data_IF_256114999125
#
_entry.id   IF_256114999125
#
_cell.length_a   1.000
_cell.length_b   1.000
_cell.length_c   1.000
_cell.angle_alpha   90.00
_cell.angle_beta   90.00
_cell.angle_gamma   90.00
#
_symmetry.space_group_name_H-M   'P 1'
#
loop_
_entity.id
_entity.type
_entity.pdbx_description
1 polymer ?
#
# COMPACT_ATOMS: atom_id res chain seq x y z
N UNK A 1 -17.25 -20.12 30.14
CA UNK A 1 -15.71 -20.24 29.48
C UNK A 1 -14.79 -19.89 28.43
N UNK A 2 -15.14 -18.78 28.03
CA UNK A 2 -14.41 -18.16 26.61
C UNK A 2 -12.97 -18.34 26.35
N UNK A 3 -12.30 -19.01 25.97
CA UNK A 3 -10.85 -18.64 25.99
C UNK A 3 -9.94 -17.63 25.72
N UNK A 4 -9.17 -16.87 26.28
CA UNK A 4 -8.65 -15.66 26.44
C UNK A 4 -7.63 -15.61 25.27
N UNK A 5 -7.45 -16.43 24.21
CA UNK A 5 -6.03 -16.51 23.36
C UNK A 5 -6.44 -16.78 21.86
N UNK A 6 -7.74 -16.45 21.38
CA UNK A 6 -8.27 -16.28 19.95
C UNK A 6 -8.11 -15.12 19.94
N UNK A 7 -6.54 -14.39 19.99
CA UNK A 7 -6.12 -13.15 19.67
C UNK A 7 -6.43 -13.25 17.38
N UNK A 8 -6.99 -12.93 17.13
CA UNK A 8 -6.80 -12.83 15.62
C UNK A 8 -5.90 -12.98 15.06
N UNK A 9 -5.64 -14.32 14.06
CA UNK A 9 -3.92 -14.14 14.09
C UNK A 9 -2.92 -13.31 13.12
N UNK A 10 -1.74 -12.69 13.79
CA UNK A 10 -0.97 -12.15 12.98
C UNK A 10 -0.59 -12.09 11.49
N UNK A 11 -0.93 -10.99 10.76
CA UNK A 11 -0.43 -11.07 9.41
C UNK A 11 0.30 -10.30 9.42
N UNK A 12 1.39 -11.00 8.25
CA UNK A 12 2.92 -10.09 7.72
C UNK A 12 2.61 -10.41 6.33
N UNK A 13 2.59 -9.14 5.82
CA UNK A 13 2.67 -9.00 4.32
C UNK A 13 3.90 -8.69 3.76
N UNK A 14 4.88 -9.23 2.87
CA UNK A 14 6.10 -8.53 2.18
C UNK A 14 6.18 -8.49 0.79
N UNK A 15 6.60 -7.24 0.24
CA UNK A 15 6.33 -7.23 -1.27
C UNK A 15 7.92 -6.64 -1.39
N UNK A 16 8.22 -7.22 -2.77
CA UNK A 16 9.98 -6.55 -3.40
C UNK A 16 9.47 -6.27 -4.76
N UNK A 17 9.52 -4.79 -4.78
CA UNK A 17 9.76 -4.26 -6.38
C UNK A 17 10.92 -3.97 -6.95
N UNK A 18 11.57 -4.05 -8.22
CA UNK A 18 12.35 -3.40 -8.91
C UNK A 18 11.94 -1.71 -9.17
N UNK A 19 12.76 -0.99 -8.91
CA UNK A 19 12.57 0.52 -9.48
C UNK A 19 12.18 0.15 -10.87
N UNK A 20 13.17 0.24 -11.79
CA UNK A 20 13.09 -0.06 -13.38
C UNK A 20 12.09 -0.64 -13.80
N UNK A 21 11.45 -1.51 -13.09
CA UNK A 21 10.20 -2.17 -13.49
C UNK A 21 9.45 -1.40 -13.69
N UNK A 22 8.84 -0.45 -12.66
CA UNK A 22 7.80 0.52 -11.95
C UNK A 22 8.13 1.67 -12.84
N UNK A 23 9.56 2.63 -13.42
CA UNK A 23 10.06 3.17 -14.20
C UNK A 23 9.41 2.95 -15.64
N UNK A 24 9.27 1.83 -16.51
CA UNK A 24 9.25 1.18 -17.55
C UNK A 24 7.46 0.85 -17.59
N UNK A 25 6.66 0.61 -16.46
CA UNK A 25 5.08 0.54 -16.15
C UNK A 25 5.03 1.75 -16.36
N UNK A 26 4.86 2.92 -15.97
CA UNK A 26 4.35 4.23 -15.90
C UNK A 26 4.83 5.10 -16.97
N UNK A 27 6.12 4.69 -17.78
CA UNK A 27 6.73 4.90 -18.90
C UNK A 27 5.46 4.86 -20.19
N UNK A 28 5.34 3.45 -20.14
CA UNK A 28 4.60 2.53 -21.19
C UNK A 28 3.15 2.54 -21.52
N UNK A 29 2.62 2.94 -20.40
CA UNK A 29 1.05 2.26 -20.03
C UNK A 29 0.35 4.24 -19.41
N UNK A 30 -0.03 5.06 -20.32
CA UNK A 30 -0.82 6.16 -20.02
C UNK A 30 -2.06 5.53 -18.95
N UNK A 31 -2.11 6.16 -17.98
CA UNK A 31 -3.05 5.95 -16.83
C UNK A 31 -2.66 4.94 -15.96
N UNK A 32 -1.50 4.18 -16.40
CA UNK A 32 -1.25 2.73 -15.00
C UNK A 32 -0.76 3.95 -13.35
N UNK A 33 -0.35 4.92 -13.55
CA UNK A 33 -0.24 5.78 -12.29
C UNK A 33 -1.50 6.04 -11.67
N UNK A 34 -2.89 6.71 -12.17
CA UNK A 34 -3.62 7.15 -12.09
C UNK A 34 -4.73 5.55 -11.46
N UNK A 35 -4.33 4.75 -12.02
CA UNK A 35 -4.84 3.68 -11.67
C UNK A 35 -4.27 2.51 -10.37
N UNK A 36 -3.17 3.39 -10.03
CA UNK A 36 -2.32 2.28 -8.78
C UNK A 36 -1.79 3.31 -7.70
N UNK A 37 -2.27 4.38 -8.04
CA UNK A 37 -1.88 5.23 -6.95
C UNK A 37 -2.83 6.79 -6.20
N UNK A 38 -3.07 6.68 -5.18
CA UNK A 38 -4.07 7.57 -4.51
C UNK A 38 -3.16 9.17 -5.39
N UNK A 39 -4.39 10.21 -5.59
CA UNK A 39 -3.63 11.82 -5.55
C UNK A 39 -2.40 12.25 -4.96
N UNK A 40 -2.53 11.15 -3.77
CA UNK A 40 -1.68 12.42 -2.76
C UNK A 40 -0.45 11.61 -2.81
N UNK A 41 -0.22 10.50 -2.52
CA UNK A 41 0.94 9.71 -3.22
C UNK A 41 1.73 10.19 -5.05
N UNK A 42 0.77 10.19 -5.74
CA UNK A 42 0.99 11.12 -6.69
C UNK A 42 1.66 12.26 -7.02
N UNK A 43 1.11 13.38 -5.87
CA UNK A 43 1.61 15.03 -5.94
C UNK A 43 2.75 14.25 -4.68
N UNK A 44 2.69 13.59 -3.80
CA UNK A 44 4.19 13.46 -2.92
C UNK A 44 5.26 12.98 -4.17
N UNK A 45 5.17 11.71 -4.99
CA UNK A 45 5.63 11.40 -5.74
C UNK A 45 6.47 12.00 -6.99
N UNK A 46 5.42 12.82 -7.53
CA UNK A 46 6.55 14.07 -8.71
C UNK A 46 6.87 13.05 -10.00
N UNK A 47 6.36 11.39 -9.51
CA UNK A 47 6.70 10.52 -11.10
C UNK A 47 7.67 10.02 -10.67
N UNK A 48 8.42 10.45 -9.89
CA UNK A 48 10.02 9.80 -9.01
C UNK A 48 9.84 8.17 -9.04
N UNK A 49 10.49 7.23 -9.93
CA UNK A 49 10.18 5.68 -10.10
C UNK A 49 10.46 5.18 -8.71
N UNK A 50 11.45 5.74 -7.91
CA UNK A 50 12.08 5.10 -6.74
C UNK A 50 10.92 5.44 -5.54
N UNK A 51 10.21 6.44 -6.05
CA UNK A 51 9.45 6.81 -5.03
C UNK A 51 8.18 5.93 -4.85
N UNK A 52 7.28 5.89 -6.22
CA UNK A 52 6.56 5.21 -6.76
C UNK A 52 6.83 3.45 -6.48
N UNK A 53 7.62 3.21 -6.79
CA UNK A 53 8.04 1.51 -6.80
C UNK A 53 8.07 1.18 -4.73
N UNK A 54 8.60 2.60 -3.41
CA UNK A 54 8.14 2.37 -2.54
C UNK A 54 6.82 2.07 -2.02
N UNK A 55 5.66 2.62 -3.03
CA UNK A 55 4.59 2.57 -2.42
C UNK A 55 3.93 1.36 -3.14
N UNK A 56 4.21 0.76 -4.50
CA UNK A 56 3.73 -0.44 -5.45
C UNK A 56 3.85 -0.92 -4.47
N UNK A 57 4.81 -1.28 -3.40
CA UNK A 57 5.46 -2.47 -2.78
C UNK A 57 4.41 -2.68 -1.44
N UNK A 58 4.94 -1.27 -0.88
CA UNK A 58 4.19 -1.29 0.33
C UNK A 58 1.89 -1.36 0.54
N UNK A 59 1.77 -1.12 -1.21
CA UNK A 59 0.33 -1.19 -1.75
C UNK A 59 0.03 -2.86 -1.61
N UNK A 60 1.16 -3.62 -2.19
CA UNK A 60 0.85 -5.13 -2.20
C UNK A 60 0.97 -5.67 -1.18
N UNK A 61 2.12 -5.32 0.11
CA UNK A 61 2.54 -6.07 1.21
C UNK A 61 0.72 -6.00 2.27
N UNK A 62 0.00 -4.36 2.23
CA UNK A 62 -0.94 -4.74 2.75
C UNK A 62 -1.97 -5.35 2.02
N UNK A 63 -2.28 -5.49 0.73
CA UNK A 63 -3.02 -6.50 0.02
C UNK A 63 -2.59 -7.71 0.15
N UNK A 64 -1.71 -7.93 0.43
CA UNK A 64 -1.39 -9.69 0.85
C UNK A 64 -1.68 -9.72 2.12
N UNK A 65 -1.78 -8.52 3.26
CA UNK A 65 -2.10 -8.81 4.37
C UNK A 65 -3.81 -9.20 4.40
N UNK A 66 -4.45 -8.40 3.82
CA UNK A 66 -6.08 -8.59 3.97
C UNK A 66 -6.34 -10.09 3.04
N UNK A 67 -5.11 -10.78 1.76
CA UNK A 67 -5.73 -11.44 1.41
C UNK A 67 -5.29 -13.30 2.33
N UNK A 68 -4.23 -12.93 3.07
CA UNK A 68 -4.13 -14.06 4.19
C UNK A 68 -5.16 -14.07 5.32
N UNK A 69 -5.52 -12.89 5.52
CA UNK A 69 -7.07 -12.96 6.58
C UNK A 69 -8.34 -13.16 5.75
N UNK A 70 -8.50 -13.71 4.28
CA UNK A 70 -9.77 -13.64 3.66
C UNK A 70 -10.51 -12.15 4.00
N UNK A 71 -10.29 -11.39 3.81
CA UNK A 71 -11.01 -10.39 4.03
C UNK A 71 -10.77 -9.63 2.65
N UNK A 72 -11.96 -9.12 2.11
CA UNK A 72 -11.67 -7.86 0.88
C UNK A 72 -11.04 -7.31 0.95
N UNK A 73 -10.03 -7.46 -0.79
CA UNK A 73 -8.80 -6.64 -0.96
C UNK A 73 -9.10 -5.41 -1.43
N UNK A 74 -8.60 -4.46 -0.78
CA UNK A 74 -8.66 -2.91 -1.07
C UNK A 74 -8.33 -2.63 -2.83
N UNK A 75 -9.22 -1.93 -3.43
CA UNK A 75 -8.60 -1.42 -4.19
C UNK A 75 -6.93 -0.79 -4.62
N UNK A 76 -6.18 -0.66 -5.62
CA UNK A 76 -4.70 -0.08 -5.40
C UNK A 76 -4.75 1.43 -5.01
N UNK A 77 -5.96 2.07 -5.41
CA UNK A 77 -6.07 3.75 -5.32
C UNK A 77 -6.76 3.83 -4.21
N UNK A 78 -7.37 3.26 -3.77
CA UNK A 78 -7.85 3.10 -2.20
C UNK A 78 -7.07 3.11 -1.11
N UNK A 79 -5.66 2.74 -1.04
CA UNK A 79 -4.90 2.42 -0.57
C UNK A 79 -3.91 3.17 -0.62
N UNK A 80 -3.49 4.78 0.81
CA UNK A 80 -2.47 5.92 0.46
C UNK A 80 -1.42 5.13 1.09
N UNK A 81 0.06 5.53 1.10
CA UNK A 81 0.93 5.43 2.16
C UNK A 81 1.63 6.69 2.12
N UNK A 82 1.00 7.60 4.10
CA UNK A 82 1.23 9.13 3.76
C UNK A 82 2.26 8.81 4.92
N UNK A 83 2.80 9.90 5.48
CA UNK A 83 3.56 10.32 6.36
C UNK A 83 3.29 10.96 7.88
N UNK A 84 3.24 10.33 8.87
CA UNK A 84 2.77 11.41 10.00
C UNK A 84 3.71 12.33 10.24
N UNK A 85 3.27 13.03 11.10
CA UNK A 85 4.12 14.25 11.79
C UNK A 85 5.35 13.41 12.41
N UNK A 86 6.37 14.07 12.10
CA UNK A 86 7.82 12.87 12.48
C UNK A 86 8.12 11.82 11.50
N UNK A 87 7.62 12.37 9.78
CA UNK A 87 8.13 11.36 8.81
C UNK A 87 8.09 10.00 8.75
N UNK A 88 7.06 9.41 9.84
CA UNK A 88 7.01 7.23 10.20
C UNK A 88 5.38 7.39 8.91
N UNK A 89 5.78 6.29 7.97
CA UNK A 89 4.73 6.26 6.82
C UNK A 89 3.87 5.57 7.89
N UNK A 90 2.35 5.88 7.49
CA UNK A 90 1.08 5.05 7.64
C UNK A 90 0.39 4.93 6.50
N UNK A 91 -0.66 3.81 6.80
CA UNK A 91 -1.88 3.47 5.59
C UNK A 91 -2.71 3.93 5.88
N UNK A 92 -3.20 4.77 4.86
CA UNK A 92 -4.64 5.03 5.11
C UNK A 92 -5.34 3.47 4.57
N UNK A 93 -6.63 3.47 3.63
CA UNK A 93 -7.83 2.79 3.38
C UNK A 93 -9.15 3.66 3.07
N UNK A 94 -9.21 4.36 1.86
CA UNK A 94 -10.26 5.10 1.77
C UNK A 94 -10.10 6.40 2.65
N UNK A 95 -8.70 6.67 2.88
CA UNK A 95 -8.68 7.97 3.43
C UNK A 95 -8.68 7.35 5.15
N UNK A 96 -8.85 6.45 5.93
CA UNK A 96 -9.16 6.18 6.97
C UNK A 96 -7.97 5.89 7.73
N UNK A 97 -7.36 5.83 8.68
CA UNK A 97 -6.31 4.70 9.21
C UNK A 97 -6.81 3.69 9.66
N UNK A 98 -5.77 2.59 9.63
CA UNK A 98 -6.20 1.44 9.50
C UNK A 98 -5.28 0.74 10.99
N UNK A 99 -6.23 0.94 11.91
CA UNK A 99 -5.25 0.17 13.06
C UNK A 99 -4.78 -1.01 13.15
N UNK A 100 -3.06 -1.15 13.38
CA UNK A 100 -2.73 -2.71 13.12
C UNK A 100 -1.83 -2.56 11.58
N UNK A 101 -2.06 -1.83 10.66
CA UNK A 101 -1.47 -1.32 9.84
C UNK A 101 -0.39 0.16 9.60
#
# INVERSE_FOLDING_TARGET
>A
MTDPLTEAPMAVGVDVTGVERIARLSSRRPGFAAKMFSPEELDYCQGRPERLAARWAAKEAVRKVYGSQGRSIPTYPSIAVTHRPGGAPEVLINGRPVPGL
#
